data_IF_341725635369
#
_entry.id   IF_341725635369
#
_cell.length_a   1.000
_cell.length_b   1.000
_cell.length_c   1.000
_cell.angle_alpha   90.00
_cell.angle_beta   90.00
_cell.angle_gamma   90.00
#
_symmetry.space_group_name_H-M   'P 1'
#
loop_
_entity.id
_entity.type
_entity.pdbx_description
1 polymer ?
#
# COMPACT_ATOMS: atom_id res chain seq x y z
N UNK A 1 -20.74 23.01 -0.18
CA UNK A 1 -20.10 22.97 1.06
C UNK A 1 -18.82 21.82 1.21
N UNK A 2 -17.86 21.14 1.55
CA UNK A 2 -17.45 20.03 1.31
C UNK A 2 -18.27 18.89 2.54
N UNK A 3 -17.94 17.89 2.11
CA UNK A 3 -18.47 16.63 2.98
C UNK A 3 -18.06 16.72 4.24
N UNK A 4 -16.43 17.26 4.56
CA UNK A 4 -16.33 17.34 6.41
C UNK A 4 -17.17 18.31 6.70
N UNK A 5 -17.46 19.20 6.34
CA UNK A 5 -18.58 20.59 6.57
C UNK A 5 -19.99 19.64 7.01
N UNK A 6 -20.47 18.71 6.58
CA UNK A 6 -21.89 18.04 6.75
C UNK A 6 -21.32 17.08 7.72
N UNK A 7 -20.41 16.13 7.81
CA UNK A 7 -20.15 15.46 8.89
C UNK A 7 -19.82 16.34 10.35
N UNK A 8 -19.15 17.73 10.44
CA UNK A 8 -19.01 18.61 11.55
C UNK A 8 -20.72 19.18 11.90
N UNK A 9 -21.60 19.35 10.95
CA UNK A 9 -23.14 19.52 11.37
C UNK A 9 -23.72 18.32 11.98
N UNK A 10 -23.64 17.24 11.39
CA UNK A 10 -23.97 15.91 12.27
C UNK A 10 -23.51 15.80 13.60
N UNK A 11 -22.54 15.84 13.86
CA UNK A 11 -21.62 15.94 15.16
C UNK A 11 -21.98 16.29 15.31
N UNK A 12 -22.20 17.61 15.55
CA UNK A 12 -22.69 19.01 16.27
C UNK A 12 -23.98 18.93 16.81
N UNK A 13 -24.95 18.50 16.15
CA UNK A 13 -26.26 17.93 16.09
C UNK A 13 -26.46 16.92 16.96
N UNK A 14 -25.57 15.77 16.93
CA UNK A 14 -25.59 14.64 18.05
C UNK A 14 -25.33 15.42 19.33
N UNK A 15 -24.06 16.03 19.19
CA UNK A 15 -23.45 16.68 20.71
C UNK A 15 -24.60 17.47 21.14
N UNK A 16 -25.43 18.23 20.77
CA UNK A 16 -26.41 18.97 21.32
C UNK A 16 -27.42 18.41 22.10
N UNK A 17 -27.70 17.05 20.72
CA UNK A 17 -28.75 16.47 21.35
C UNK A 17 -28.81 15.81 22.44
N UNK A 18 -27.19 15.10 22.56
CA UNK A 18 -26.95 14.40 24.18
C UNK A 18 -26.72 15.47 25.12
N UNK A 19 -26.29 16.51 24.54
CA UNK A 19 -26.47 17.59 25.91
C UNK A 19 -28.26 17.96 26.58
N UNK A 20 -28.80 18.31 25.31
CA UNK A 20 -30.57 18.78 25.99
C UNK A 20 -30.90 17.26 26.08
N UNK A 21 -30.24 15.80 26.09
CA UNK A 21 -30.90 14.62 26.80
C UNK A 21 -30.80 15.00 28.52
N UNK A 22 -29.34 14.74 28.86
CA UNK A 22 -28.77 15.11 29.66
C UNK A 22 -29.09 16.25 30.63
N UNK A 23 -29.55 17.45 29.84
CA UNK A 23 -29.43 19.18 31.08
C UNK A 23 -31.15 19.57 30.84
N UNK A 24 -32.15 19.05 30.29
CA UNK A 24 -33.55 19.84 30.00
C UNK A 24 -34.60 18.22 29.93
N UNK A 25 -33.83 17.28 30.26
CA UNK A 25 -35.06 16.02 30.58
C UNK A 25 -35.50 15.49 29.29
N UNK A 26 -34.97 15.91 28.68
CA UNK A 26 -35.37 15.60 27.22
C UNK A 26 -36.02 14.15 26.77
N UNK A 27 -37.35 13.27 26.74
CA UNK A 27 -37.53 12.32 27.00
C UNK A 27 -36.72 11.32 25.73
N UNK A 28 -35.86 10.04 26.39
CA UNK A 28 -35.22 9.40 25.81
C UNK A 28 -35.74 8.83 24.30
N UNK A 29 -37.16 9.02 23.94
CA UNK A 29 -38.36 8.88 22.73
C UNK A 29 -38.04 9.63 22.23
N UNK A 30 -37.85 11.10 22.56
CA UNK A 30 -37.57 12.21 21.86
C UNK A 30 -36.00 12.35 21.09
N UNK A 31 -35.58 12.03 21.92
CA UNK A 31 -34.22 12.30 21.49
C UNK A 31 -33.94 11.18 20.80
N UNK A 32 -34.32 10.30 20.45
CA UNK A 32 -34.19 8.84 19.47
C UNK A 32 -34.75 9.28 17.88
N UNK A 33 -35.61 9.96 18.15
CA UNK A 33 -36.89 10.31 17.26
C UNK A 33 -35.80 11.67 16.20
N UNK A 34 -35.38 12.70 17.42
CA UNK A 34 -34.48 14.13 16.75
C UNK A 34 -33.23 12.77 16.09
N UNK A 35 -32.59 11.84 16.44
CA UNK A 35 -31.54 11.44 15.92
C UNK A 35 -31.65 11.16 14.58
N UNK A 36 -32.40 10.44 14.54
CA UNK A 36 -33.20 9.52 13.07
C UNK A 36 -33.22 10.44 12.11
N UNK A 37 -34.20 11.78 12.65
CA UNK A 37 -34.57 12.53 11.69
C UNK A 37 -33.13 13.47 11.15
N UNK A 38 -32.41 13.70 12.18
CA UNK A 38 -30.53 13.87 11.88
C UNK A 38 -29.96 13.04 10.59
N UNK A 39 -30.28 12.13 11.22
CA UNK A 39 -29.70 11.15 9.86
C UNK A 39 -29.94 11.06 8.54
N UNK A 40 -31.42 10.97 8.61
CA UNK A 40 -32.62 11.28 7.12
C UNK A 40 -32.30 12.26 6.97
N UNK A 41 -32.08 13.75 7.27
CA UNK A 41 -31.58 14.80 6.49
C UNK A 41 -30.31 14.67 6.23
N UNK A 42 -28.99 13.95 6.81
CA UNK A 42 -27.61 13.92 6.57
C UNK A 42 -27.74 12.73 5.34
N UNK A 43 -28.57 12.02 5.39
CA UNK A 43 -28.43 11.20 3.75
C UNK A 43 -29.00 11.79 2.65
N UNK A 44 -30.39 12.54 3.13
CA UNK A 44 -30.95 13.57 1.90
C UNK A 44 -30.08 14.33 1.75
N UNK A 45 -29.09 15.38 2.18
CA UNK A 45 -28.34 16.23 1.87
C UNK A 45 -27.22 15.60 0.84
N UNK A 46 -26.49 14.52 1.81
CA UNK A 46 -25.71 14.17 0.85
C UNK A 46 -25.97 13.44 -0.62
N UNK A 47 -27.16 13.08 -0.59
CA UNK A 47 -27.59 12.53 -2.14
C UNK A 47 -27.89 13.28 -2.80
N UNK A 48 -28.60 14.32 -2.53
CA UNK A 48 -28.60 15.25 -3.16
C UNK A 48 -27.35 16.17 -3.40
N UNK A 49 -26.39 16.48 -2.87
CA UNK A 49 -24.85 17.07 -3.19
C UNK A 49 -23.79 16.00 -4.33
N UNK A 50 -24.22 15.02 -3.76
CA UNK A 50 -22.75 13.59 -4.40
C UNK A 50 -23.51 12.97 -5.41
N UNK A 51 -24.99 12.88 -5.56
CA UNK A 51 -26.04 12.15 -6.91
C UNK A 51 -25.98 10.86 -6.06
N UNK A 52 -27.27 10.32 -7.37
CA UNK A 52 -27.49 8.94 -6.96
C UNK A 52 -26.68 7.98 -7.02
N UNK A 53 -25.84 7.41 -6.35
CA UNK A 53 -25.12 6.07 -6.62
C UNK A 53 -24.04 6.27 -5.98
N UNK A 54 -23.57 6.33 -4.95
CA UNK A 54 -22.09 6.74 -3.96
C UNK A 54 -22.67 5.51 -2.96
N UNK A 55 -21.66 4.19 -2.83
CA UNK A 55 -21.82 3.40 -1.74
C UNK A 55 -21.56 4.03 -0.31
N UNK A 56 -20.38 5.20 -0.87
CA UNK A 56 -20.15 5.61 0.76
C UNK A 56 -21.09 6.44 1.48
N UNK A 57 -22.17 6.73 0.81
CA UNK A 57 -23.03 7.66 1.20
C UNK A 57 -23.84 6.66 2.25
N UNK A 58 -24.45 5.40 2.25
CA UNK A 58 -24.65 4.30 2.58
C UNK A 58 -24.44 3.92 3.68
N UNK A 59 -22.84 3.55 3.57
CA UNK A 59 -21.94 3.20 4.93
C UNK A 59 -21.93 4.68 5.46
N UNK A 60 -21.80 5.73 5.72
CA UNK A 60 -21.71 7.15 6.52
C UNK A 60 -23.40 6.77 6.79
N UNK A 61 -24.16 6.65 6.38
CA UNK A 61 -25.98 6.73 7.26
C UNK A 61 -25.63 5.32 7.85
N UNK A 62 -25.41 4.32 7.80
CA UNK A 62 -25.36 2.89 8.41
C UNK A 62 -24.04 3.24 9.93
N UNK A 63 -23.07 3.91 9.65
CA UNK A 63 -22.77 4.53 10.94
C UNK A 63 -22.87 5.59 11.56
N UNK A 64 -23.94 6.42 11.41
CA UNK A 64 -24.25 7.16 12.22
C UNK A 64 -26.02 6.78 12.64
N UNK A 65 -26.24 5.65 11.99
CA UNK A 65 -27.69 5.01 12.64
C UNK A 65 -27.14 4.15 13.59
N UNK A 66 -26.24 3.33 13.54
CA UNK A 66 -25.47 2.18 14.16
C UNK A 66 -25.04 2.55 15.55
N UNK A 67 -24.56 3.58 15.90
CA UNK A 67 -23.73 4.41 16.74
C UNK A 67 -24.65 5.38 17.19
N UNK A 68 -25.85 5.63 17.18
CA UNK A 68 -26.58 6.12 17.19
C UNK A 68 -26.02 7.89 17.87
N UNK A 69 -26.25 8.95 18.71
CA UNK A 69 -25.76 10.20 19.39
C UNK A 69 -23.78 10.07 18.94
N UNK A 70 -23.67 8.70 19.03
CA UNK A 70 -21.84 8.94 18.92
C UNK A 70 -20.79 8.92 17.36
N UNK A 71 -22.41 8.70 16.42
CA UNK A 71 -22.08 8.16 15.04
C UNK A 71 -21.46 9.66 14.37
N UNK A 72 -21.88 10.47 14.62
CA UNK A 72 -21.38 11.65 14.16
C UNK A 72 -19.50 12.02 14.34
N UNK A 73 -19.32 12.26 15.86
CA UNK A 73 -17.95 11.65 16.65
C UNK A 73 -16.61 10.76 15.98
N UNK A 74 -17.86 9.48 16.02
CA UNK A 74 -17.10 8.45 15.59
C UNK A 74 -16.89 8.78 13.31
N UNK A 75 -17.80 9.20 13.04
CA UNK A 75 -17.21 9.65 11.68
C UNK A 75 -16.26 10.75 11.47
N UNK A 76 -16.04 11.41 12.59
CA UNK A 76 -15.00 12.14 12.24
C UNK A 76 -13.52 11.47 12.83
N UNK A 77 -13.33 10.91 13.71
CA UNK A 77 -12.19 9.96 13.88
C UNK A 77 -12.26 9.05 12.46
N UNK A 78 -12.94 8.20 12.15
CA UNK A 78 -12.44 7.49 10.91
C UNK A 78 -12.94 8.61 9.50
N UNK A 79 -13.31 9.89 9.82
CA UNK A 79 -13.26 11.11 8.98
C UNK A 79 -11.79 11.23 8.07
N UNK A 80 -11.69 11.98 7.15
CA UNK A 80 -10.62 12.10 6.16
C UNK A 80 -9.41 12.65 6.93
N UNK A 81 -8.67 11.92 7.95
CA UNK A 81 -7.51 12.41 8.08
C UNK A 81 -6.32 11.67 6.66
N UNK A 82 -7.40 11.12 5.93
CA UNK A 82 -6.38 10.38 4.90
C UNK A 82 -6.82 10.22 3.22
N UNK A 83 -7.90 11.44 3.03
CA UNK A 83 -8.44 11.31 1.66
C UNK A 83 -7.51 12.11 0.77
N UNK A 84 -6.04 12.27 0.93
CA UNK A 84 -5.04 12.65 -0.11
C UNK A 84 -4.71 11.15 -0.79
N UNK A 85 -4.63 10.29 -0.06
CA UNK A 85 -4.60 8.82 -0.65
C UNK A 85 -5.99 8.48 -1.24
N UNK A 86 -6.78 8.81 -1.84
CA UNK A 86 -8.12 8.78 -3.11
C UNK A 86 -8.53 7.38 -2.44
N UNK A 87 -9.56 6.87 -2.13
CA UNK A 87 -10.25 5.66 -2.09
C UNK A 87 -10.82 5.09 -3.51
N UNK A 88 -10.18 5.80 -4.27
CA UNK A 88 -9.75 5.34 -5.72
C UNK A 88 -8.52 3.93 -5.87
N UNK A 89 -7.83 4.19 -4.87
CA UNK A 89 -6.39 3.42 -4.75
C UNK A 89 -6.55 2.31 -3.57
N UNK A 90 -7.43 2.61 -2.86
CA UNK A 90 -8.78 1.16 -2.08
C UNK A 90 -9.18 -0.13 -3.06
N UNK A 91 -9.55 0.99 -3.98
CA UNK A 91 -11.19 0.52 -5.02
C UNK A 91 -9.92 -0.09 -6.26
N UNK A 92 -8.69 -0.09 -6.41
CA UNK A 92 -8.02 -0.03 -7.44
C UNK A 92 -7.08 -1.28 -6.98
N UNK A 93 -6.98 -1.29 -5.48
CA UNK A 93 -6.37 -3.19 -5.40
C UNK A 93 -7.79 -4.03 -5.75
N UNK A 94 -8.36 -3.77 -5.88
CA UNK A 94 -9.16 -4.89 -5.79
C UNK A 94 -10.14 -5.17 -7.30
N UNK A 95 -10.71 -3.77 -7.91
CA UNK A 95 -11.04 -4.06 -8.95
C UNK A 95 -10.09 -3.67 -10.04
N UNK A 96 -9.44 -5.04 -10.90
CA UNK A 96 -8.80 -4.68 -12.18
C UNK A 96 -7.67 -3.48 -12.30
N UNK A 97 -6.31 -3.46 -11.89
CA UNK A 97 -5.28 -2.70 -12.13
C UNK A 97 -5.63 -2.60 -13.69
N UNK A 98 -5.57 -1.57 -14.10
CA UNK A 98 -5.40 -1.08 -15.33
C UNK A 98 -4.19 -1.40 -15.86
N UNK A 99 -3.37 -1.81 -16.33
CA UNK A 99 -1.82 -1.84 -16.42
C UNK A 99 -1.49 -0.51 -16.35
N UNK A 100 -0.58 -0.04 -15.50
CA UNK A 100 -0.15 1.30 -15.53
C UNK A 100 0.46 1.69 -17.08
N UNK A 101 -0.06 2.77 -17.54
CA UNK A 101 0.35 3.33 -18.91
C UNK A 101 1.67 3.90 -18.83
N UNK A 102 2.52 2.97 -20.18
CA UNK A 102 3.75 3.70 -20.32
C UNK A 102 4.00 4.78 -19.79
N UNK A 103 3.00 6.11 -20.16
CA UNK A 103 3.29 7.60 -19.25
C UNK A 103 3.67 7.69 -18.28
N UNK A 104 2.93 6.77 -17.25
CA UNK A 104 2.64 6.86 -15.71
C UNK A 104 4.05 5.94 -15.44
N UNK A 105 4.30 4.96 -15.84
CA UNK A 105 5.76 4.20 -15.62
C UNK A 105 6.66 5.19 -15.86
N UNK A 106 6.62 6.21 -17.09
CA UNK A 106 7.81 6.99 -17.20
C UNK A 106 8.03 8.27 -16.44
N UNK A 107 6.66 8.23 -15.87
CA UNK A 107 6.32 9.83 -14.82
C UNK A 107 7.06 9.65 -13.67
N UNK A 108 6.58 7.81 -13.10
CA UNK A 108 7.14 7.50 -12.02
C UNK A 108 8.78 7.54 -12.05
N UNK A 109 9.13 6.69 -12.88
CA UNK A 109 10.86 6.64 -13.46
C UNK A 109 11.49 7.76 -13.41
N UNK A 110 10.82 8.69 -14.14
CA UNK A 110 11.41 10.50 -14.10
C UNK A 110 11.60 11.19 -12.92
N UNK A 111 10.60 11.08 -12.02
CA UNK A 111 10.42 11.24 -10.68
C UNK A 111 11.13 10.74 -9.61
N UNK A 112 11.57 9.54 -9.49
CA UNK A 112 12.15 8.41 -9.11
C UNK A 112 13.76 8.77 -9.62
N UNK A 113 14.10 9.24 -10.73
CA UNK A 113 15.33 9.72 -11.26
C UNK A 113 15.42 10.84 -10.87
N UNK A 114 14.66 11.73 -10.39
CA UNK A 114 15.05 12.67 -9.58
C UNK A 114 15.50 12.74 -8.17
N UNK A 115 15.08 11.67 -7.18
CA UNK A 115 15.89 11.05 -6.37
C UNK A 115 16.57 10.92 -6.62
N UNK A 116 18.21 10.94 -6.30
CA UNK A 116 19.14 10.51 -6.52
C UNK A 116 19.36 8.88 -6.35
N UNK A 117 19.42 7.74 -7.11
CA UNK A 117 19.64 6.22 -6.35
C UNK A 117 20.52 6.36 -5.37
N UNK A 118 19.82 5.91 -3.94
CA UNK A 118 20.73 6.06 -2.99
C UNK A 118 21.92 4.90 -3.18
N UNK A 119 23.41 5.62 -3.10
CA UNK A 119 24.27 4.03 -3.63
C UNK A 119 23.94 2.71 -2.60
N UNK A 120 23.31 1.65 -3.35
CA UNK A 120 23.48 0.51 -2.64
C UNK A 120 24.90 0.51 -2.20
N UNK A 121 26.19 0.51 -2.67
CA UNK A 121 27.48 0.52 -2.72
C UNK A 121 27.62 1.14 -0.54
N UNK A 122 26.65 1.96 -0.11
CA UNK A 122 27.51 2.26 1.07
C UNK A 122 26.22 2.49 2.01
N UNK A 123 25.27 1.95 2.05
CA UNK A 123 24.21 1.90 2.93
C UNK A 123 24.84 0.68 4.11
N UNK A 124 25.09 0.77 5.46
CA UNK A 124 24.98 0.16 6.43
C UNK A 124 23.43 -1.39 6.31
N UNK A 125 24.18 -1.63 6.16
CA UNK A 125 23.09 -3.23 5.88
C UNK A 125 21.99 -3.04 6.45
N UNK A 126 20.90 -2.61 6.08
CA UNK A 126 19.29 -2.32 6.08
C UNK A 126 19.28 -2.96 7.75
N UNK A 127 19.97 -4.18 8.04
CA UNK A 127 19.39 -4.61 9.80
C UNK A 127 20.39 -3.84 10.81
N UNK A 128 21.45 -3.44 10.10
CA UNK A 128 22.07 -2.25 11.30
C UNK A 128 21.53 -0.92 11.47
N UNK A 129 21.05 -0.22 10.49
CA UNK A 129 20.45 0.61 10.43
C UNK A 129 18.59 0.34 11.59
N UNK A 130 18.10 -0.33 12.01
CA UNK A 130 17.50 -0.47 12.52
C UNK A 130 18.07 -0.90 14.00
N UNK A 131 19.04 -1.31 14.15
CA UNK A 131 19.72 -1.35 15.40
C UNK A 131 20.33 -0.24 15.95
N UNK A 132 21.18 0.94 15.32
CA UNK A 132 22.05 1.85 15.77
C UNK A 132 21.82 3.09 14.97
N UNK A 133 20.42 3.04 13.52
CA UNK A 133 20.33 4.10 13.10
C UNK A 133 19.36 5.31 14.35
N UNK A 134 19.56 6.55 13.60
CA UNK A 134 18.58 7.69 14.16
C UNK A 134 17.14 6.84 13.93
N UNK A 135 16.07 7.45 14.41
CA UNK A 135 14.39 7.52 14.03
C UNK A 135 14.38 7.54 12.97
N UNK A 136 14.99 8.89 12.15
CA UNK A 136 14.90 9.17 10.93
C UNK A 136 15.20 8.66 9.88
N UNK A 137 16.48 7.86 9.78
CA UNK A 137 17.28 6.63 9.63
C UNK A 137 16.05 5.49 9.24
N UNK A 138 15.84 5.04 10.53
CA UNK A 138 15.06 3.61 10.49
C UNK A 138 13.53 4.24 9.66
N UNK A 139 13.00 5.29 9.87
CA UNK A 139 11.43 5.29 9.52
C UNK A 139 12.06 5.60 7.65
N UNK A 140 13.22 6.16 7.25
CA UNK A 140 13.73 6.08 6.03
C UNK A 140 13.94 4.29 5.38
N UNK A 141 14.51 3.45 6.16
CA UNK A 141 14.81 2.31 5.97
C UNK A 141 13.35 1.66 5.36
N UNK A 142 12.37 2.20 6.38
CA UNK A 142 10.97 1.32 6.31
C UNK A 142 10.33 1.63 4.61
N UNK A 143 10.56 3.10 4.80
CA UNK A 143 9.73 3.66 3.20
C UNK A 143 10.87 3.22 2.56
N UNK A 144 11.70 2.96 2.32
CA UNK A 144 12.37 1.87 1.36
C UNK A 144 12.29 0.74 0.84
N UNK A 145 12.09 -0.29 2.26
CA UNK A 145 11.51 -1.19 2.06
C UNK A 145 10.12 -1.42 1.74
N UNK A 146 9.38 -1.05 1.60
CA UNK A 146 7.68 -0.71 1.01
C UNK A 146 7.91 -0.34 -0.21
N UNK A 147 8.54 0.19 -0.63
CA UNK A 147 8.89 0.54 -2.07
C UNK A 147 9.43 -0.12 -2.96
N UNK A 148 10.69 -0.80 -2.61
CA UNK A 148 11.81 -1.62 -2.89
C UNK A 148 11.86 -3.01 -2.72
N UNK A 149 11.03 -3.66 -1.87
CA UNK A 149 11.41 -4.79 -1.38
C UNK A 149 12.29 -6.07 -1.84
N UNK A 150 13.39 -6.42 -1.37
CA UNK A 150 14.21 -7.54 -1.59
C UNK A 150 13.57 -8.85 -0.50
N UNK A 151 13.98 -10.11 -0.94
CA UNK A 151 13.67 -10.97 -0.22
C UNK A 151 14.64 -10.85 1.03
N UNK A 152 16.09 -10.37 0.44
CA UNK A 152 17.28 -10.08 1.63
C UNK A 152 17.34 -9.03 2.28
N UNK A 153 15.97 -8.47 2.09
CA UNK A 153 15.45 -7.41 3.23
C UNK A 153 14.80 -7.57 4.36
N UNK A 154 14.12 -9.25 4.01
CA UNK A 154 12.84 -9.63 5.64
C UNK A 154 13.86 -9.37 6.70
N UNK A 155 14.99 -10.21 7.20
CA UNK A 155 15.80 -9.54 8.31
C UNK A 155 15.58 -8.47 8.98
N UNK A 156 15.40 -7.51 8.06
CA UNK A 156 15.57 -5.82 8.46
C UNK A 156 14.28 -5.51 9.00
N UNK A 157 12.96 -6.26 8.08
CA UNK A 157 11.91 -6.05 8.41
C UNK A 157 11.62 -6.65 10.12
N UNK A 158 11.79 -7.87 9.83
CA UNK A 158 11.26 -8.52 11.29
C UNK A 158 12.64 -7.98 12.23
N UNK A 159 13.30 -7.41 12.21
CA UNK A 159 13.92 -6.21 13.04
C UNK A 159 12.75 -5.43 13.32
N UNK A 160 12.66 -4.45 12.46
CA UNK A 160 11.31 -3.50 12.56
C UNK A 160 10.56 -3.76 13.46
N UNK A 161 9.66 -4.82 12.98
CA UNK A 161 8.71 -5.41 13.56
C UNK A 161 9.27 -5.64 15.67
N UNK A 162 9.91 -5.97 15.45
CA UNK A 162 10.44 -6.43 17.16
C UNK A 162 11.01 -5.24 17.97
N UNK A 163 11.26 -4.16 17.02
CA UNK A 163 11.72 -2.95 17.76
C UNK A 163 10.61 -2.56 18.97
N UNK A 164 11.65 -2.28 19.70
CA UNK A 164 11.18 -1.53 21.30
C UNK A 164 10.11 -0.74 21.12
N UNK A 165 10.49 0.63 19.53
CA UNK A 165 9.61 1.86 19.51
C UNK A 165 8.18 1.49 18.88
N UNK A 166 7.33 1.86 19.67
CA UNK A 166 5.93 1.49 19.33
C UNK A 166 5.64 2.18 17.55
N UNK A 167 5.93 3.27 17.70
CA UNK A 167 5.52 4.01 16.15
C UNK A 167 6.51 3.01 14.85
N UNK A 168 7.09 2.56 15.21
CA UNK A 168 8.62 2.08 14.18
C UNK A 168 7.65 0.32 13.80
N UNK A 169 7.12 -0.29 15.27
CA UNK A 169 6.44 -1.08 15.05
C UNK A 169 4.91 -1.17 14.23
N UNK A 170 4.61 -0.27 14.71
CA UNK A 170 3.10 0.08 13.45
C UNK A 170 3.42 -0.07 12.08
N UNK A 171 4.21 1.02 12.12
CA UNK A 171 4.89 1.61 10.57
C UNK A 171 4.93 -0.05 9.79
N UNK A 172 6.06 -0.77 10.63
CA UNK A 172 6.65 -1.89 10.31
C UNK A 172 5.37 -3.08 9.62
N UNK A 173 4.86 -3.30 10.52
CA UNK A 173 3.14 -4.34 10.52
C UNK A 173 2.68 -3.55 9.72
N UNK A 174 2.48 -2.05 9.24
CA UNK A 174 1.47 -2.05 8.10
C UNK A 174 2.41 -1.97 6.85
N UNK A 175 3.54 -2.12 6.36
CA UNK A 175 4.09 -3.07 5.69
C UNK A 175 4.48 -4.04 5.30
N UNK A 176 4.61 -4.69 6.14
CA UNK A 176 4.11 -6.34 6.26
C UNK A 176 2.88 -6.37 5.57
N UNK A 177 2.12 -6.18 6.20
CA UNK A 177 0.75 -6.90 5.92
C UNK A 177 0.23 -6.14 4.45
N UNK A 178 1.02 -4.76 3.88
CA UNK A 178 0.78 -4.31 2.25
C UNK A 178 1.87 -5.17 1.45
N UNK A 179 2.77 -6.06 2.36
CA UNK A 179 3.82 -6.90 1.35
C UNK A 179 3.11 -8.18 1.26
N UNK A 180 2.28 -8.65 2.26
CA UNK A 180 1.84 -10.17 2.14
C UNK A 180 0.62 -10.26 1.32
N UNK A 181 0.12 -9.12 1.45
CA UNK A 181 -1.52 -8.79 0.35
C UNK A 181 -0.91 -9.19 -0.68
N UNK A 182 0.49 -8.64 -1.38
CA UNK A 182 0.86 -8.20 -2.76
C UNK A 182 1.56 -9.30 -3.41
N UNK A 183 2.36 -9.95 -2.55
CA UNK A 183 2.84 -11.30 -3.01
C UNK A 183 1.81 -12.55 -3.36
N UNK A 184 0.93 -12.42 -2.02
CA UNK A 184 -0.39 -13.48 -2.38
C UNK A 184 -0.89 -13.24 -3.36
N UNK A 185 -1.53 -12.15 -3.91
CA UNK A 185 -1.78 -11.88 -4.72
C UNK A 185 -1.13 -12.18 -6.15
N UNK A 186 0.15 -11.78 -6.23
CA UNK A 186 0.97 -12.24 -7.46
C UNK A 186 1.07 -13.52 -7.45
N UNK A 187 1.13 -14.82 -6.33
CA UNK A 187 0.89 -15.91 -6.43
C UNK A 187 0.23 -16.47 -7.07
N UNK A 188 -1.65 -16.09 -6.25
CA UNK A 188 -2.75 -16.63 -6.89
C UNK A 188 -2.69 -16.42 -8.70
N UNK A 189 -2.41 -15.22 -9.12
CA UNK A 189 -1.78 -14.65 -10.65
C UNK A 189 -1.56 -15.53 -11.48
N UNK A 190 -0.13 -15.92 -10.81
CA UNK A 190 1.14 -16.85 -11.13
C UNK A 190 0.15 -18.59 -11.21
N UNK A 191 -0.05 -18.73 -10.17
CA UNK A 191 -0.89 -19.72 -10.57
C UNK A 191 -2.22 -20.60 -11.03
N UNK A 192 -3.21 -19.24 -11.47
CA UNK A 192 -4.13 -19.12 -12.02
C UNK A 192 -3.53 -19.17 -13.73
N UNK A 193 -2.53 -18.46 -13.81
CA UNK A 193 -1.89 -18.67 -15.22
C UNK A 193 -0.15 -18.20 -15.21
N UNK A 194 0.41 -19.48 -15.24
CA UNK A 194 1.36 -19.92 -15.47
C UNK A 194 1.86 -19.21 -16.37
N UNK A 195 2.07 -19.28 -17.47
CA UNK A 195 2.32 -18.97 -18.84
C UNK A 195 2.80 -16.99 -18.60
N UNK A 196 2.33 -16.67 -17.82
CA UNK A 196 2.30 -15.11 -17.62
C UNK A 196 3.30 -14.79 -16.97
N UNK A 197 4.01 -15.27 -16.40
CA UNK A 197 5.37 -15.00 -15.89
C UNK A 197 6.80 -15.61 -15.95
N UNK A 198 7.81 -15.14 -16.33
CA UNK A 198 9.10 -15.97 -16.34
C UNK A 198 9.78 -16.35 -14.84
N UNK A 199 10.33 -17.38 -15.16
CA UNK A 199 11.02 -18.17 -14.10
C UNK A 199 11.56 -17.52 -12.50
N UNK A 200 12.18 -16.33 -13.16
CA UNK A 200 12.98 -14.85 -12.80
C UNK A 200 11.91 -14.36 -11.37
N UNK A 201 10.69 -14.10 -12.13
CA UNK A 201 9.34 -13.48 -11.59
C UNK A 201 8.64 -14.78 -10.29
N UNK A 202 9.18 -15.86 -10.69
CA UNK A 202 8.06 -17.27 -10.27
C UNK A 202 8.95 -17.01 -8.84
N UNK A 203 10.29 -17.24 -8.96
CA UNK A 203 11.29 -17.75 -7.95
C UNK A 203 11.36 -16.41 -6.93
N UNK A 204 11.70 -15.32 -7.42
CA UNK A 204 11.34 -13.85 -6.76
C UNK A 204 9.78 -14.18 -5.89
N UNK A 205 8.66 -14.57 -6.31
CA UNK A 205 7.48 -14.55 -5.29
C UNK A 205 7.56 -15.28 -4.66
N UNK A 206 7.88 -16.25 -4.61
CA UNK A 206 8.37 -18.19 -4.02
C UNK A 206 9.57 -17.75 -2.61
N UNK A 207 10.05 -17.20 -3.37
CA UNK A 207 11.47 -16.57 -2.60
C UNK A 207 10.67 -15.10 -1.43
N UNK A 208 9.75 -14.66 -1.61
CA UNK A 208 9.36 -13.47 -1.00
C UNK A 208 9.38 -13.81 0.52
N UNK A 209 9.12 -14.70 0.95
CA UNK A 209 8.79 -14.90 2.57
C UNK A 209 7.11 -14.98 2.70
N UNK A 210 6.20 -14.50 2.11
CA UNK A 210 5.02 -14.10 2.33
C UNK A 210 4.04 -14.80 1.71
N UNK A 211 4.59 -16.00 1.06
CA UNK A 211 3.56 -16.84 1.09
C UNK A 211 3.62 -18.24 1.66
N UNK A 212 2.64 -19.00 1.61
CA UNK A 212 2.52 -20.17 2.55
C UNK A 212 3.38 -20.95 1.42
N UNK A 213 3.86 -22.49 2.43
CA UNK A 213 4.83 -23.10 2.32
C UNK A 213 4.28 -24.01 1.15
N UNK A 214 2.90 -24.46 1.14
CA UNK A 214 2.15 -25.72 0.05
C UNK A 214 2.87 -24.09 -1.29
N UNK A 215 2.07 -23.46 -1.32
CA UNK A 215 1.79 -22.21 -2.54
C UNK A 215 3.48 -22.10 -2.84
N UNK A 216 4.52 -22.06 -1.88
CA UNK A 216 5.74 -21.95 -2.22
C UNK A 216 6.20 -22.86 -2.87
N UNK A 217 6.23 -24.42 -2.51
CA UNK A 217 6.09 -25.42 -2.96
C UNK A 217 5.88 -25.42 -4.69
N UNK A 218 4.51 -25.30 -4.92
CA UNK A 218 4.11 -25.34 -6.18
C UNK A 218 4.79 -24.10 -7.15
N UNK A 219 5.08 -22.97 -6.66
CA UNK A 219 5.32 -21.93 -7.41
C UNK A 219 6.99 -22.68 -7.73
N UNK A 220 7.59 -23.20 -6.90
CA UNK A 220 9.02 -23.89 -7.16
C UNK A 220 9.27 -24.72 -8.11
N UNK A 221 8.07 -25.92 -8.22
CA UNK A 221 7.78 -26.28 -8.97
C UNK A 221 7.65 -25.98 -10.55
N UNK A 222 6.57 -24.77 -10.69
CA UNK A 222 6.30 -24.24 -11.92
C UNK A 222 7.52 -23.37 -12.14
N UNK A 223 8.36 -23.00 -11.72
CA UNK A 223 9.72 -22.48 -12.07
C UNK A 223 10.66 -23.13 -12.76
N UNK A 224 10.88 -24.44 -12.03
CA UNK A 224 11.63 -25.67 -12.69
C UNK A 224 11.36 -25.90 -14.26
N UNK A 225 9.80 -26.14 -14.63
CA UNK A 225 9.34 -26.09 -15.28
C UNK A 225 9.31 -25.04 -16.72
N UNK A 226 9.25 -23.66 -16.57
CA UNK A 226 9.59 -22.85 -16.97
C UNK A 226 11.16 -22.08 -17.31
N UNK A 227 12.29 -23.11 -16.61
CA UNK A 227 13.64 -23.38 -16.68
C UNK A 227 13.34 -23.12 -18.28
N UNK A 228 14.61 -22.37 -18.83
CA UNK A 228 15.29 -22.19 -19.86
C UNK A 228 15.71 -23.31 -20.40
N UNK A 229 15.64 -24.16 -21.41
CA UNK A 229 16.53 -25.39 -21.99
C UNK A 229 17.81 -24.93 -21.35
N UNK A 230 18.79 -25.80 -20.43
CA UNK A 230 19.98 -25.70 -20.11
C UNK A 230 20.76 -25.43 -20.93
N UNK A 231 20.93 -24.07 -21.03
CA UNK A 231 21.60 -23.26 -22.66
C UNK A 231 22.73 -24.91 -22.75
N UNK A 232 22.14 -25.61 -23.84
CA UNK A 232 23.53 -26.58 -24.69
C UNK A 232 24.91 -25.93 -24.78
N UNK A 233 25.25 -26.16 -24.15
CA UNK A 233 27.08 -25.44 -23.70
C UNK A 233 27.44 -25.47 -25.33
N UNK A 234 27.23 -24.51 -26.24
CA UNK A 234 27.64 -24.37 -27.26
C UNK A 234 28.88 -23.42 -26.97
N UNK A 235 29.83 -24.08 -26.28
CA UNK A 235 31.13 -23.41 -26.35
C UNK A 235 31.75 -23.71 -27.91
N UNK A 236 30.94 -23.10 -28.54
CA UNK A 236 31.42 -23.08 -30.18
C UNK A 236 32.91 -22.27 -30.01
N UNK A 237 34.16 -22.86 -29.80
CA UNK A 237 35.39 -21.46 -29.73
C UNK A 237 35.36 -20.53 -29.94
N UNK A 238 35.49 -19.47 -29.17
CA UNK A 238 35.56 -17.92 -29.62
C UNK A 238 36.44 -17.72 -30.30
N UNK A 239 36.40 -17.55 -31.68
CA UNK A 239 37.10 -17.03 -32.78
C UNK A 239 38.05 -16.12 -32.00
N UNK A 240 39.34 -15.71 -32.23
CA UNK A 240 40.09 -14.70 -31.13
C UNK A 240 39.75 -13.56 -31.60
N UNK A 241 39.43 -12.93 -30.78
CA UNK A 241 39.05 -11.62 -30.80
C UNK A 241 39.49 -10.35 -31.63
N UNK A 242 39.07 -9.85 -32.50
CA UNK A 242 39.85 -9.56 -33.47
C UNK A 242 41.10 -8.02 -32.87
N UNK A 243 41.99 -8.19 -33.05
CA UNK A 243 43.02 -7.19 -32.19
C UNK A 243 42.92 -5.77 -32.72
N UNK A 244 41.78 -5.17 -32.42
CA UNK A 244 42.03 -3.42 -32.24
C UNK A 244 43.08 -2.83 -32.61
N UNK A 245 43.92 -2.87 -33.01
CA UNK A 245 44.85 -1.50 -33.53
C UNK A 245 44.71 -0.29 -32.63
N UNK A 246 45.35 -0.29 -31.75
CA UNK A 246 45.28 1.31 -30.89
C UNK A 246 46.12 2.18 -31.57
N UNK A 247 45.58 2.66 -32.33
CA UNK A 247 46.01 4.02 -32.97
C UNK A 247 46.03 5.21 -31.79
N UNK A 248 46.98 5.29 -31.63
CA UNK A 248 47.57 6.28 -30.31
C UNK A 248 47.78 7.83 -31.13
N UNK A 249 46.40 8.45 -31.06
CA UNK A 249 46.36 9.78 -31.25
C UNK A 249 47.55 10.49 -30.43
N UNK A 250 48.53 11.15 -30.99
CA UNK A 250 49.70 11.87 -30.30
C UNK A 250 48.72 13.30 -30.07
N UNK A 251 49.43 13.41 -28.66
CA UNK A 251 49.05 14.63 -27.80
C UNK A 251 49.72 15.99 -28.89
N UNK A 252 49.07 16.92 -29.55
CA UNK A 252 50.37 18.12 -29.75
C UNK A 252 50.26 18.98 -28.43
N UNK A 253 51.76 19.02 -28.10
CA UNK A 253 51.90 20.05 -27.50
C UNK A 253 51.53 21.74 -27.90
#
# INVERSE_FOLDING_TARGET
>A
MGIGALIGLAALADILLVRAWLMQDLAMIAAMGLHLGVVALFAGLCRAILGRGAPAVWAMTAILALFGPFGGPALMIIGPGQAGGSAADAARTGAGRRPASAAEALADSITQRRRHPLPLTGMPGFVQVFRTGTMQQQQRAIAAISRHYHPDMRPALATALASPVPALRVQAAAVHAKLRSSFEAQAKAILAHPASADAATIHRVAASGFVDDETRLLLLALAADHAPPAAVDRCSPLLPAPRLKRYSCGGLA
#
